data_IF_055377746668
#
_entry.id   IF_055377746668
#
_cell.length_a   1.000
_cell.length_b   1.000
_cell.length_c   1.000
_cell.angle_alpha   90.00
_cell.angle_beta   90.00
_cell.angle_gamma   90.00
#
_symmetry.space_group_name_H-M   'P 1'
#
loop_
_entity.id
_entity.type
_entity.pdbx_description
1 polymer ?
#
# COMPACT_ATOMS: atom_id res chain seq x y z
N UNK A 1 4.96 -23.38 30.17
CA UNK A 1 5.14 -21.54 30.40
C UNK A 1 4.99 -21.23 28.51
N UNK A 2 3.94 -21.21 28.20
CA UNK A 2 4.17 -20.53 27.40
C UNK A 2 4.68 -19.01 27.37
N UNK A 3 5.53 -18.56 26.54
CA UNK A 3 6.40 -16.92 26.51
C UNK A 3 4.98 -16.51 25.66
N UNK A 4 4.39 -15.43 26.43
CA UNK A 4 3.28 -14.94 25.23
C UNK A 4 3.85 -13.60 24.57
N UNK A 5 4.04 -14.10 23.12
CA UNK A 5 5.04 -13.11 22.32
C UNK A 5 3.97 -11.88 22.17
N UNK A 6 4.20 -11.21 22.69
CA UNK A 6 3.67 -9.80 22.91
C UNK A 6 4.05 -9.02 21.75
N UNK A 7 3.11 -8.79 20.58
CA UNK A 7 3.55 -8.11 19.25
C UNK A 7 3.20 -7.10 19.69
N UNK A 8 3.85 -6.13 19.79
CA UNK A 8 4.09 -4.62 19.83
C UNK A 8 3.60 -4.45 18.24
N UNK A 9 1.94 -4.20 18.49
CA UNK A 9 1.17 -3.77 17.43
C UNK A 9 1.25 -2.05 17.31
N UNK A 10 1.93 -2.00 16.55
CA UNK A 10 1.79 -0.80 16.19
C UNK A 10 0.90 0.05 15.52
N UNK A 11 0.74 1.19 15.73
CA UNK A 11 -0.94 1.86 15.37
C UNK A 11 -0.31 2.67 13.92
N UNK A 12 -1.28 3.21 13.04
CA UNK A 12 -1.20 4.19 12.09
C UNK A 12 -0.50 5.40 12.26
N UNK A 13 -0.85 6.08 13.38
CA UNK A 13 0.21 7.13 14.22
C UNK A 13 0.91 6.72 14.33
N UNK A 14 1.57 6.26 15.00
CA UNK A 14 2.62 5.75 15.16
C UNK A 14 3.85 5.60 13.73
N UNK A 15 3.29 5.31 12.41
CA UNK A 15 4.05 5.00 11.51
C UNK A 15 3.67 6.95 10.73
N UNK A 16 2.66 7.64 11.29
CA UNK A 16 2.60 8.67 10.98
C UNK A 16 3.96 10.17 11.74
N UNK A 17 3.79 9.60 12.85
CA UNK A 17 4.88 10.68 13.95
C UNK A 17 5.55 11.10 13.15
N UNK A 18 6.41 12.20 13.31
CA UNK A 18 7.76 12.71 13.18
C UNK A 18 7.61 13.20 11.23
N UNK A 19 6.37 12.29 10.33
CA UNK A 19 6.70 12.48 8.83
C UNK A 19 5.55 14.07 8.65
N UNK A 20 6.65 14.72 7.90
CA UNK A 20 6.21 15.82 7.14
C UNK A 20 4.45 15.88 6.99
N UNK A 21 3.96 17.05 6.44
CA UNK A 21 2.22 17.43 6.40
C UNK A 21 2.28 16.47 4.96
N UNK A 22 3.36 17.13 3.94
CA UNK A 22 3.24 17.04 2.87
C UNK A 22 2.85 14.58 2.45
N UNK A 23 3.78 14.21 3.28
CA UNK A 23 3.77 12.96 4.00
C UNK A 23 2.85 12.38 3.95
N UNK A 24 1.74 12.92 5.02
CA UNK A 24 0.63 12.78 5.71
C UNK A 24 -0.46 13.06 4.68
N UNK A 25 -0.51 13.90 3.75
CA UNK A 25 -1.69 14.13 2.96
C UNK A 25 -1.24 13.18 1.64
N UNK A 26 -0.69 12.89 1.35
CA UNK A 26 -0.24 11.84 0.25
C UNK A 26 -0.72 10.47 1.12
N UNK A 27 -0.64 10.00 2.27
CA UNK A 27 -1.22 8.49 2.68
C UNK A 27 -2.56 9.41 3.03
N UNK A 28 -3.19 9.70 3.64
CA UNK A 28 -4.87 10.35 3.51
C UNK A 28 -5.63 10.18 2.27
N UNK A 29 -4.52 10.80 0.91
CA UNK A 29 -5.19 11.02 0.16
C UNK A 29 -5.83 9.52 -0.64
N UNK A 30 -4.34 8.48 -0.42
CA UNK A 30 -4.00 7.42 -1.25
C UNK A 30 -5.34 6.36 -0.36
N UNK A 31 -5.31 6.47 0.99
CA UNK A 31 -6.40 5.98 1.85
C UNK A 31 -7.52 6.22 1.17
N UNK A 32 -7.79 7.59 1.26
CA UNK A 32 -9.36 7.80 0.61
C UNK A 32 -9.86 8.01 -0.71
N UNK A 33 -9.20 7.61 -1.53
CA UNK A 33 -9.21 7.01 -2.88
C UNK A 33 -9.52 5.44 -3.21
N UNK A 34 -9.47 4.99 -1.93
CA UNK A 34 -9.29 2.99 -1.87
C UNK A 34 -10.53 2.89 -1.24
N UNK A 35 -10.98 3.87 -0.12
CA UNK A 35 -12.58 4.17 0.53
C UNK A 35 -13.59 4.66 -0.72
N UNK A 36 -12.76 5.30 -1.96
CA UNK A 36 -14.43 5.38 -2.66
C UNK A 36 -14.78 4.02 -2.96
N UNK A 37 -13.18 3.05 -3.39
CA UNK A 37 -13.73 1.83 -4.08
C UNK A 37 -14.44 1.09 -3.21
N UNK A 38 -14.46 0.72 -1.95
CA UNK A 38 -14.99 -0.09 -1.19
C UNK A 38 -14.43 0.30 0.64
N UNK A 39 -15.12 -0.60 1.27
CA UNK A 39 -15.24 -0.87 2.64
C UNK A 39 -13.27 -1.18 3.14
N UNK A 40 -12.68 -0.51 3.62
CA UNK A 40 -11.01 -1.06 3.52
C UNK A 40 -10.48 -1.27 5.05
N UNK A 41 -9.71 -1.95 5.62
CA UNK A 41 -8.99 -1.55 6.72
C UNK A 41 -7.57 -1.64 6.67
N UNK A 42 -7.16 -0.80 7.99
CA UNK A 42 -5.18 -1.25 7.75
C UNK A 42 -4.96 -1.49 9.01
N UNK A 43 -3.99 -2.39 8.62
CA UNK A 43 -3.64 -3.31 9.49
C UNK A 43 -1.99 -3.14 9.53
N UNK A 44 -1.12 -2.49 10.38
CA UNK A 44 0.14 -2.20 10.93
C UNK A 44 0.31 -3.23 11.08
N UNK A 45 2.45 -3.25 10.63
CA UNK A 45 2.87 -4.35 10.73
C UNK A 45 3.91 -4.40 11.21
N UNK A 46 5.56 -4.65 11.64
CA UNK A 46 6.49 -4.00 12.25
C UNK A 46 6.88 -2.82 11.33
N UNK A 47 7.05 -3.33 10.07
CA UNK A 47 7.89 -2.28 9.10
C UNK A 47 6.97 -1.53 7.82
N UNK A 48 5.78 -2.29 7.88
CA UNK A 48 4.42 -1.48 7.13
C UNK A 48 2.95 -1.59 7.19
N UNK A 49 2.62 -1.07 6.30
CA UNK A 49 0.92 -0.51 6.55
C UNK A 49 0.11 -1.73 5.52
N UNK A 50 -0.28 -2.99 5.90
CA UNK A 50 -1.39 -3.75 5.15
C UNK A 50 -2.40 -2.81 4.74
N UNK A 51 -2.91 -2.50 3.68
CA UNK A 51 -4.42 -2.12 3.14
C UNK A 51 -5.36 -3.38 2.75
N UNK A 52 -5.93 -3.63 3.91
CA UNK A 52 -6.81 -4.90 2.83
C UNK A 52 -8.52 -4.30 2.64
N UNK A 53 -8.53 -5.52 1.82
CA UNK A 53 -10.68 -5.09 1.28
C UNK A 53 -10.44 -6.51 2.33
N UNK A 54 -12.31 -6.28 1.47
CA UNK A 54 -12.93 -7.55 2.96
C UNK A 54 -12.20 -9.03 3.01
N UNK A 55 -11.27 -9.41 2.21
CA UNK A 55 -11.09 -10.81 2.39
C UNK A 55 -9.46 -11.27 2.78
N UNK A 56 -8.86 -10.04 1.71
CA UNK A 56 -7.75 -10.14 1.98
C UNK A 56 -6.48 -8.66 1.73
N UNK A 57 -5.41 -8.95 2.16
CA UNK A 57 -4.43 -7.65 1.48
C UNK A 57 -4.02 -7.11 0.07
N UNK A 58 -4.81 -5.83 -0.08
CA UNK A 58 -4.98 -5.31 -1.39
C UNK A 58 -3.76 -4.73 -2.04
N UNK A 59 -2.91 -4.01 -0.66
CA UNK A 59 -2.09 -2.77 -1.22
C UNK A 59 -1.08 -3.02 0.38
N UNK A 60 0.46 -2.89 -0.06
CA UNK A 60 1.13 -2.69 1.10
C UNK A 60 1.84 -1.22 0.79
N UNK A 61 1.83 -0.64 2.27
CA UNK A 61 2.47 1.09 2.19
C UNK A 61 3.76 0.41 2.96
N UNK A 62 4.68 0.42 2.22
CA UNK A 62 6.03 -0.21 2.95
C UNK A 62 6.91 0.86 3.13
N UNK A 63 6.69 2.46 2.82
CA UNK A 63 7.49 3.29 3.39
C UNK A 63 6.99 5.01 3.20
N UNK A 64 6.98 5.27 3.91
CA UNK A 64 6.55 6.62 4.37
C UNK A 64 7.95 7.45 4.42
N UNK A 65 8.09 8.16 3.14
CA UNK A 65 9.42 9.10 2.84
C UNK A 65 9.09 10.67 3.78
N UNK A 66 10.46 11.39 3.70
CA UNK A 66 9.75 12.74 4.29
C UNK A 66 8.89 13.84 2.82
N UNK A 67 9.10 12.95 1.92
CA UNK A 67 8.09 13.56 0.83
C UNK A 67 7.47 12.52 -0.02
N UNK A 68 7.10 11.49 -0.11
CA UNK A 68 6.98 10.40 -0.93
C UNK A 68 5.92 9.25 0.05
N UNK A 69 5.13 8.32 -0.68
CA UNK A 69 4.37 7.20 0.12
C UNK A 69 5.03 6.02 -1.30
N UNK A 70 5.35 5.40 -0.39
CA UNK A 70 5.90 3.76 -1.10
C UNK A 70 4.56 3.11 -0.92
N UNK A 71 4.17 2.26 -1.98
CA UNK A 71 3.21 1.23 -2.19
C UNK A 71 3.04 -0.10 -3.06
N UNK A 72 2.95 -1.01 -2.71
CA UNK A 72 3.26 -2.55 -3.27
C UNK A 72 1.94 -3.01 -3.75
N UNK A 73 1.48 -3.40 -4.90
CA UNK A 73 0.14 -3.96 -5.29
C UNK A 73 0.87 -5.06 -5.30
N UNK A 74 0.29 -6.50 -5.11
CA UNK A 74 0.50 -7.50 -5.15
C UNK A 74 -0.61 -8.40 -6.28
N UNK A 75 0.08 -8.56 -7.47
CA UNK A 75 -1.30 -9.06 -9.06
C UNK A 75 -0.19 -10.42 -9.00
N UNK A 76 -1.03 -11.27 -9.88
CA UNK A 76 -0.60 -12.49 -10.88
C UNK A 76 -0.49 -12.15 -12.03
N UNK A 77 -0.87 -11.34 -12.30
CA UNK A 77 -0.20 -10.65 -13.73
C UNK A 77 0.53 -9.72 -13.30
N UNK A 78 2.00 -9.16 -14.50
CA UNK A 78 3.00 -8.25 -14.18
C UNK A 78 2.50 -7.06 -14.90
N UNK A 79 1.54 -6.80 -15.45
CA UNK A 79 0.81 -5.46 -16.19
C UNK A 79 2.36 -5.00 -16.59
N UNK A 80 3.00 -5.36 -17.60
CA UNK A 80 3.72 -4.95 -18.03
C UNK A 80 4.51 -3.49 -19.01
N UNK A 81 2.67 -3.47 -19.80
CA UNK A 81 2.60 -2.40 -20.37
C UNK A 81 1.54 -0.89 -19.51
N UNK A 82 2.85 -0.82 -18.81
CA UNK A 82 2.15 0.23 -17.62
C UNK A 82 3.05 1.91 -17.69
N UNK A 83 2.08 2.93 -16.99
CA UNK A 83 3.81 4.01 -16.90
C UNK A 83 3.95 4.47 -15.73
N UNK A 84 3.10 3.75 -14.32
CA UNK A 84 3.11 4.45 -13.00
C UNK A 84 3.95 3.16 -12.34
N UNK A 85 3.97 1.84 -12.39
CA UNK A 85 5.06 1.54 -11.58
C UNK A 85 6.79 1.43 -11.59
N UNK A 86 7.81 1.93 -10.97
CA UNK A 86 8.69 1.84 -10.98
C UNK A 86 9.66 0.57 -10.56
N UNK A 87 8.83 -0.82 -10.68
CA UNK A 87 9.40 -1.78 -10.67
C UNK A 87 8.39 -2.78 -10.39
N UNK A 88 8.49 -3.92 -11.34
CA UNK A 88 7.86 -5.23 -11.36
C UNK A 88 8.43 -6.06 -11.27
N UNK A 89 8.14 -7.11 -10.02
CA UNK A 89 9.06 -8.20 -9.19
C UNK A 89 8.24 -9.50 -9.22
N UNK A 90 8.61 -10.59 -9.81
CA UNK A 90 7.80 -11.86 -9.23
C UNK A 90 8.20 -12.19 -8.00
N UNK A 91 7.42 -12.62 -6.57
CA UNK A 91 8.28 -13.30 -5.96
C UNK A 91 8.63 -13.97 -5.57
N UNK A 92 10.23 -14.78 -5.22
CA UNK A 92 10.40 -16.20 -5.49
C UNK A 92 9.51 -16.95 -4.72
N UNK A 93 9.64 -18.44 -5.81
CA UNK A 93 8.66 -19.09 -5.17
C UNK A 93 6.92 -19.24 -5.28
N UNK A 94 6.60 -18.04 -5.62
CA UNK A 94 5.54 -17.81 -5.92
C UNK A 94 4.64 -17.06 -7.44
N UNK A 95 3.58 -17.19 -7.40
CA UNK A 95 3.22 -16.90 -8.94
C UNK A 95 2.39 -15.50 -8.74
N UNK A 96 2.84 -14.66 -7.76
CA UNK A 96 2.58 -13.25 -7.11
C UNK A 96 3.66 -12.29 -7.97
N UNK A 97 3.75 -11.12 -7.99
CA UNK A 97 4.13 -9.91 -8.65
C UNK A 97 3.47 -8.80 -8.27
N UNK A 98 4.95 -8.64 -7.51
CA UNK A 98 4.96 -6.88 -6.22
C UNK A 98 5.31 -5.98 -7.44
N UNK A 99 4.00 -5.16 -7.71
CA UNK A 99 4.53 -3.63 -8.23
C UNK A 99 3.95 -2.64 -7.25
N UNK A 100 5.78 -1.87 -7.97
CA UNK A 100 6.13 -1.11 -6.42
C UNK A 100 5.92 0.87 -7.38
N UNK A 101 4.71 1.07 -6.74
CA UNK A 101 4.48 2.90 -6.99
C UNK A 101 4.67 3.50 -5.79
N UNK A 102 5.24 4.79 -6.59
CA UNK A 102 5.96 5.31 -5.69
C UNK A 102 5.35 7.07 -5.99
N UNK A 103 4.52 7.57 -4.69
CA UNK A 103 3.19 8.74 -4.71
C UNK A 103 4.18 9.85 -4.21
N UNK A 104 4.68 11.14 -5.04
CA UNK A 104 5.26 12.10 -4.89
C UNK A 104 4.73 13.18 -4.67
N UNK A 105 3.23 13.46 -5.65
CA UNK A 105 2.29 14.17 -5.35
C UNK A 105 0.38 13.47 -5.38
N UNK A 106 0.24 14.40 -4.85
CA UNK A 106 -1.44 13.52 -5.28
C UNK A 106 -2.20 13.46 -6.75
N UNK A 107 -1.36 13.58 -7.61
CA UNK A 107 -2.15 14.30 -9.19
C UNK A 107 -1.53 12.23 -9.29
N UNK A 108 -0.55 11.48 -8.59
CA UNK A 108 0.51 10.60 -9.36
C UNK A 108 -0.94 9.59 -8.96
N UNK A 109 -1.76 10.10 -8.28
CA UNK A 109 -3.21 9.18 -8.31
C UNK A 109 -3.95 9.26 -9.49
N UNK A 110 -3.33 9.34 -10.58
CA UNK A 110 -4.18 9.49 -11.91
C UNK A 110 -5.13 8.00 -12.19
N UNK A 111 -5.63 8.37 -13.38
CA UNK A 111 -7.07 7.40 -14.25
C UNK A 111 -6.24 5.83 -14.70
N UNK A 112 -4.74 5.43 -14.37
CA UNK A 112 -3.95 4.38 -14.74
C UNK A 112 -3.94 3.63 -12.72
N UNK A 113 -3.06 4.92 -12.02
CA UNK A 113 -3.46 3.86 -10.91
C UNK A 113 -5.18 3.46 -10.24
N UNK A 114 -5.57 4.55 -10.47
CA UNK A 114 -6.78 4.34 -10.06
C UNK A 114 -7.68 3.04 -10.66
N UNK A 115 -7.24 2.76 -11.84
CA UNK A 115 -7.42 1.27 -12.36
C UNK A 115 -6.95 0.07 -11.42
N UNK A 116 -6.08 0.08 -11.31
CA UNK A 116 -5.25 -0.93 -10.37
C UNK A 116 -5.30 -0.67 -8.73
N UNK A 117 -6.32 0.01 -8.50
CA UNK A 117 -6.56 0.48 -6.96
C UNK A 117 -7.72 -0.45 -7.13
N UNK A 118 -8.69 -0.25 -7.96
CA UNK A 118 -9.78 -1.04 -8.27
C UNK A 118 -9.73 -2.47 -8.48
N UNK A 119 -8.38 -2.87 -9.50
CA UNK A 119 -8.08 -3.98 -9.64
C UNK A 119 -8.02 -4.87 -8.18
N UNK A 120 -6.79 -3.95 -7.73
CA UNK A 120 -6.42 -4.49 -6.56
C UNK A 120 -7.73 -5.32 -5.24
N UNK A 121 -8.83 -4.14 -5.75
CA UNK A 121 -9.75 -4.56 -4.66
C UNK A 121 -10.80 -5.51 -4.94
N UNK A 122 -11.23 -6.06 -6.41
CA UNK A 122 -11.81 -6.84 -6.73
C UNK A 122 -11.44 -8.06 -7.14
N UNK A 123 -10.01 -7.89 -6.51
CA UNK A 123 -9.30 -9.53 -6.78
C UNK A 123 -9.39 -10.54 -5.63
#
# INVERSE_FOLDING_TARGET
>A
MAKDDETDEKTVDEFLAGKSEHTRMLFDHFVAEFKKIGNITLHPAKTMIGVAGSHKRIAWITQLGKNFVHVVFPFKEPYIDNLCFQKIAQVPGDDQYNHHFRMLYIEDLNDEVKKFMRLAYDS
#
